data_IF_144439142576
#
_entry.id   IF_144439142576
#
_cell.length_a   1.000
_cell.length_b   1.000
_cell.length_c   1.000
_cell.angle_alpha   90.00
_cell.angle_beta   90.00
_cell.angle_gamma   90.00
#
_symmetry.space_group_name_H-M   'P 1'
#
loop_
_entity.id
_entity.type
_entity.pdbx_description
1 polymer ?
#
# COMPACT_ATOMS: atom_id res chain seq x y z
N UNK A 1 7.07 -6.18 3.21
CA UNK A 1 7.33 -7.01 1.94
C UNK A 1 8.23 -6.15 0.54
N UNK A 2 8.51 -7.20 -0.42
CA UNK A 2 9.07 -6.91 -1.56
C UNK A 2 8.54 -5.31 -2.18
N UNK A 3 7.23 -5.11 -2.45
CA UNK A 3 6.90 -3.74 -3.14
C UNK A 3 6.91 -2.84 -1.80
N UNK A 4 6.63 -2.88 -0.64
CA UNK A 4 7.25 -2.27 0.39
C UNK A 4 8.86 -1.57 0.07
N UNK A 5 9.48 -2.33 -0.40
CA UNK A 5 10.89 -1.91 0.02
C UNK A 5 10.84 -1.03 -1.11
N UNK A 6 10.62 -1.28 -2.14
CA UNK A 6 10.84 -0.46 -3.30
C UNK A 6 9.46 0.92 -3.54
N UNK A 7 8.93 1.30 -2.95
CA UNK A 7 7.47 1.55 -3.58
C UNK A 7 6.80 2.26 -2.10
N UNK A 8 7.02 1.69 -0.91
CA UNK A 8 6.31 2.87 0.29
C UNK A 8 7.24 3.58 0.44
N UNK A 9 6.76 4.88 0.79
CA UNK A 9 7.53 5.78 1.31
C UNK A 9 6.47 6.76 2.29
N UNK A 10 7.38 7.26 3.42
CA UNK A 10 7.22 7.95 4.20
C UNK A 10 8.20 8.68 4.76
N UNK A 11 8.14 10.28 5.43
CA UNK A 11 8.59 11.34 6.01
C UNK A 11 8.64 11.32 7.69
N UNK A 12 7.92 10.82 8.37
CA UNK A 12 7.65 10.45 9.72
C UNK A 12 8.81 10.02 10.27
N UNK A 13 10.18 9.59 9.95
CA UNK A 13 11.28 9.68 10.80
C UNK A 13 12.00 9.94 10.18
N UNK A 14 12.93 10.98 10.35
CA UNK A 14 13.80 11.97 9.44
C UNK A 14 15.35 10.62 9.27
N UNK A 15 15.84 11.29 8.34
CA UNK A 15 17.08 10.97 8.02
C UNK A 15 17.20 9.14 8.29
N UNK A 16 16.21 8.19 7.88
CA UNK A 16 16.46 6.80 7.64
C UNK A 16 17.28 6.53 7.18
N UNK A 17 18.28 7.52 5.86
CA UNK A 17 19.45 7.04 5.39
C UNK A 17 18.95 5.62 4.40
N UNK A 18 18.06 4.87 4.72
CA UNK A 18 17.54 3.77 3.85
C UNK A 18 16.02 3.76 3.44
N UNK A 19 15.19 3.24 2.42
CA UNK A 19 13.94 3.20 2.13
C UNK A 19 13.09 2.87 3.49
N UNK A 20 12.14 3.35 3.23
CA UNK A 20 11.34 3.51 4.37
C UNK A 20 10.52 2.02 4.56
N UNK A 21 10.69 1.61 3.69
CA UNK A 21 9.72 -0.10 4.02
C UNK A 21 10.96 -0.90 4.21
N UNK A 22 12.12 -0.68 4.17
CA UNK A 22 13.38 -1.57 4.70
C UNK A 22 13.55 -1.17 6.11
N UNK A 23 13.87 -0.32 6.77
CA UNK A 23 13.60 0.70 7.93
C UNK A 23 12.37 0.31 9.19
N UNK A 24 11.04 0.48 8.31
CA UNK A 24 9.95 -0.27 9.05
C UNK A 24 9.96 -1.89 9.47
N UNK A 25 10.70 -2.66 8.41
CA UNK A 25 11.21 -3.71 8.76
C UNK A 25 12.08 -4.24 9.86
N UNK A 26 12.94 -4.15 9.80
CA UNK A 26 13.84 -3.52 10.45
C UNK A 26 13.94 -2.88 12.38
N UNK A 27 12.81 -2.02 12.28
CA UNK A 27 12.58 -1.17 13.60
C UNK A 27 11.10 -2.56 13.95
N UNK A 28 10.02 -2.73 12.95
CA UNK A 28 9.15 -4.05 13.95
C UNK A 28 10.05 -5.08 14.01
N UNK A 29 11.31 -5.45 13.92
CA UNK A 29 12.30 -6.89 14.62
C UNK A 29 12.95 -6.43 15.44
N UNK A 30 13.08 -5.55 15.53
CA UNK A 30 14.22 -4.99 16.35
C UNK A 30 13.78 -5.04 17.65
N UNK A 31 12.16 -4.36 18.22
CA UNK A 31 10.94 -4.35 18.97
C UNK A 31 11.00 -6.06 19.34
N UNK A 32 11.39 -7.16 18.95
CA UNK A 32 10.97 -8.17 19.56
C UNK A 32 12.04 -8.72 20.21
N UNK A 33 11.76 -9.03 21.66
CA UNK A 33 13.03 -9.70 22.87
C UNK A 33 13.19 -10.81 22.55
N UNK A 34 13.61 -10.71 21.14
CA UNK A 34 14.18 -11.73 20.35
C UNK A 34 13.32 -13.08 21.13
N UNK A 35 12.15 -13.85 20.84
CA UNK A 35 11.17 -14.69 20.36
C UNK A 35 9.88 -14.27 19.74
N UNK A 36 9.95 -14.97 18.33
CA UNK A 36 9.28 -15.06 17.33
C UNK A 36 8.07 -15.66 17.10
N UNK A 37 7.24 -15.89 17.12
CA UNK A 37 6.25 -17.12 16.50
C UNK A 37 5.41 -17.01 15.54
N UNK A 38 4.84 -17.99 15.10
CA UNK A 38 4.07 -18.27 13.76
C UNK A 38 2.50 -18.67 14.51
N UNK A 39 1.42 -17.91 13.97
CA UNK A 39 0.16 -18.26 14.13
C UNK A 39 -1.01 -18.73 13.03
N UNK A 40 -1.29 -19.72 13.32
CA UNK A 40 -2.68 -19.71 12.18
C UNK A 40 -3.89 -19.25 12.93
N UNK A 41 -4.50 -18.44 12.07
CA UNK A 41 -5.77 -17.84 12.30
C UNK A 41 -6.63 -18.64 11.81
N UNK A 42 -7.83 -18.42 12.61
CA UNK A 42 -9.00 -19.38 12.80
C UNK A 42 -10.16 -18.35 12.49
N UNK A 43 -11.46 -18.50 12.02
CA UNK A 43 -12.21 -18.11 11.25
C UNK A 43 -12.98 -16.76 12.81
N UNK A 44 -12.63 -17.37 13.60
CA UNK A 44 -13.09 -16.32 14.95
C UNK A 44 -11.85 -15.58 15.11
N UNK A 45 -11.35 -14.90 14.18
CA UNK A 45 -9.57 -14.41 14.61
C UNK A 45 -8.91 -14.66 15.73
N UNK A 46 -8.92 -16.10 16.50
CA UNK A 46 -7.99 -17.05 17.20
C UNK A 46 -6.95 -17.30 16.60
N UNK A 47 -5.92 -17.40 17.32
CA UNK A 47 -4.55 -17.58 16.79
C UNK A 47 -4.12 -18.87 17.20
N UNK A 48 -3.55 -20.06 17.04
CA UNK A 48 -2.84 -21.38 17.58
C UNK A 48 -1.77 -21.19 17.33
N UNK A 49 -0.65 -21.49 18.45
CA UNK A 49 0.38 -21.11 18.06
C UNK A 49 1.03 -22.08 17.68
N UNK A 50 2.37 -22.11 16.74
CA UNK A 50 2.67 -23.05 15.71
C UNK A 50 4.57 -22.90 16.31
N UNK A 51 4.99 -22.99 15.49
CA UNK A 51 6.52 -23.14 15.61
C UNK A 51 7.02 -21.87 16.11
N UNK A 52 7.77 -21.30 16.83
CA UNK A 52 8.40 -20.27 17.22
C UNK A 52 10.21 -20.46 17.09
N UNK A 53 10.70 -19.51 17.15
CA UNK A 53 11.81 -18.97 16.77
C UNK A 53 12.57 -18.55 18.31
N UNK A 54 14.30 -18.72 17.96
CA UNK A 54 14.90 -18.67 19.69
C UNK A 54 15.01 -18.93 20.98
N UNK A 55 14.33 -20.03 21.05
CA UNK A 55 13.74 -20.68 22.19
C UNK A 55 12.03 -20.88 22.99
N UNK A 56 11.51 -20.39 21.66
CA UNK A 56 9.93 -20.26 22.34
C UNK A 56 9.19 -21.62 22.20
N UNK A 57 10.10 -22.66 22.00
CA UNK A 57 9.91 -23.78 21.63
C UNK A 57 8.39 -24.25 23.06
N UNK A 58 8.32 -24.29 23.88
CA UNK A 58 7.33 -24.36 25.04
C UNK A 58 5.95 -23.26 24.94
N UNK A 59 5.91 -22.59 23.75
CA UNK A 59 5.04 -21.53 23.71
C UNK A 59 3.92 -22.42 22.08
N UNK A 60 4.53 -23.58 21.82
CA UNK A 60 3.87 -24.26 20.57
C UNK A 60 2.68 -24.83 21.17
N UNK A 61 1.46 -24.67 20.67
CA UNK A 61 0.25 -25.15 20.94
C UNK A 61 -0.73 -24.40 21.86
N UNK A 62 0.27 -22.86 21.96
CA UNK A 62 -1.12 -21.91 22.84
C UNK A 62 -2.22 -21.33 22.04
N UNK A 63 -3.17 -21.27 22.37
CA UNK A 63 -4.16 -20.53 21.49
C UNK A 63 -4.26 -18.94 22.64
N UNK A 64 -4.43 -18.01 21.32
CA UNK A 64 -4.80 -16.62 21.50
C UNK A 64 -5.84 -16.31 21.19
N UNK A 65 -6.65 -15.48 21.69
CA UNK A 65 -8.13 -14.66 21.83
C UNK A 65 -7.64 -13.72 20.35
N UNK A 66 -8.68 -13.71 19.97
CA UNK A 66 -8.74 -12.47 18.75
C UNK A 66 -7.95 -11.21 18.55
N UNK A 67 -8.57 -10.38 20.39
CA UNK A 67 -8.32 -9.09 20.42
C UNK A 67 -6.54 -8.88 20.53
N UNK A 68 -5.80 -10.42 21.71
CA UNK A 68 -4.54 -10.11 21.14
C UNK A 68 -3.57 -9.70 19.76
N UNK A 69 -4.15 -10.09 18.82
CA UNK A 69 -4.44 -9.67 17.96
C UNK A 69 -4.45 -8.13 17.00
N UNK A 70 -3.23 -6.84 16.57
CA UNK A 70 -3.73 -5.74 15.91
C UNK A 70 -4.57 -6.13 15.00
N UNK A 71 -5.62 -5.11 14.87
CA UNK A 71 -6.71 -5.37 13.72
C UNK A 71 -5.97 -5.10 12.41
N UNK A 72 -4.68 -4.30 12.32
CA UNK A 72 -3.79 -3.77 11.00
C UNK A 72 -2.78 -4.43 11.19
N UNK A 73 -2.67 -5.29 12.46
CA UNK A 73 -1.51 -6.84 12.14
C UNK A 73 -0.47 -6.16 12.94
N UNK A 74 0.17 -4.76 12.55
CA UNK A 74 1.23 -4.10 13.45
C UNK A 74 0.83 -3.26 14.63
N UNK A 75 1.36 -3.80 15.63
CA UNK A 75 0.89 -3.31 17.15
C UNK A 75 2.09 -1.86 17.16
N UNK A 76 1.37 -0.76 17.50
CA UNK A 76 1.83 0.58 17.95
C UNK A 76 2.41 0.67 19.27
N UNK A 77 1.62 0.27 19.98
CA UNK A 77 1.87 0.11 21.32
C UNK A 77 3.30 0.08 21.88
N UNK A 78 4.05 0.73 22.44
CA UNK A 78 5.32 1.51 22.89
C UNK A 78 6.05 1.81 21.70
N UNK A 79 5.97 2.15 20.62
CA UNK A 79 6.93 3.57 20.14
C UNK A 79 6.89 4.71 19.74
N UNK A 80 7.85 5.52 19.89
CA UNK A 80 7.56 7.02 19.82
C UNK A 80 7.06 7.36 19.00
N UNK A 81 6.13 8.30 18.98
CA UNK A 81 5.44 9.17 17.69
C UNK A 81 5.88 9.10 16.56
N UNK A 82 7.34 9.81 16.12
CA UNK A 82 7.66 9.31 14.82
C UNK A 82 7.36 7.67 14.03
N UNK A 83 7.34 6.98 14.85
CA UNK A 83 7.22 5.66 14.56
C UNK A 83 5.72 4.75 14.87
N UNK A 84 5.21 5.93 15.52
CA UNK A 84 3.77 5.48 15.08
C UNK A 84 3.36 5.84 13.92
N UNK A 85 3.78 7.21 13.60
CA UNK A 85 2.94 7.80 12.57
C UNK A 85 3.71 7.21 10.74
N UNK A 86 5.27 6.11 11.14
CA UNK A 86 5.02 5.89 10.01
C UNK A 86 4.90 4.45 10.15
N UNK A 87 4.01 3.86 11.13
CA UNK A 87 3.14 2.92 10.41
C UNK A 87 2.12 3.05 9.83
N UNK A 88 1.29 4.15 10.36
CA UNK A 88 0.38 5.09 10.17
C UNK A 88 0.24 5.21 8.27
N UNK A 89 1.10 5.79 8.04
CA UNK A 89 2.11 6.11 6.84
C UNK A 89 1.81 4.65 6.12
N UNK A 90 2.57 3.00 6.35
CA UNK A 90 2.36 1.96 5.55
C UNK A 90 0.64 1.56 5.50
N UNK A 91 -0.09 1.91 6.57
CA UNK A 91 -1.69 1.27 6.46
C UNK A 91 -2.28 2.23 5.59
N UNK A 92 -1.42 3.70 5.30
CA UNK A 92 -2.71 4.22 4.66
C UNK A 92 -2.26 4.02 2.80
N UNK A 93 -0.70 3.61 2.62
CA UNK A 93 -0.46 3.02 1.50
C UNK A 93 -0.60 1.29 1.14
N UNK A 94 -1.31 0.83 2.00
CA UNK A 94 -1.76 -0.59 1.95
C UNK A 94 -3.65 -0.43 2.27
N UNK A 95 -3.88 0.58 2.13
CA UNK A 95 -5.47 1.19 2.75
C UNK A 95 -6.28 0.00 1.50
N UNK A 96 -6.38 0.10 0.01
CA UNK A 96 -6.78 -0.76 -1.16
C UNK A 96 -6.67 -2.53 -0.41
N UNK A 97 -5.32 -2.91 -0.39
CA UNK A 97 -5.58 -4.17 -0.27
C UNK A 97 -6.21 -4.46 1.55
N UNK A 98 -6.18 -3.33 2.33
CA UNK A 98 -6.64 -3.67 3.77
C UNK A 98 -8.10 -3.48 3.87
N UNK A 99 -8.71 -3.01 2.79
CA UNK A 99 -10.59 -3.21 3.00
C UNK A 99 -10.87 -4.10 2.09
N UNK A 100 -10.14 -5.11 1.86
CA UNK A 100 -10.44 -7.03 1.90
C UNK A 100 -10.54 -7.38 2.84
N UNK A 101 -10.27 -7.17 3.93
CA UNK A 101 -10.22 -7.70 5.27
C UNK A 101 -11.74 -7.49 5.88
N UNK A 102 -12.75 -8.44 6.32
CA UNK A 102 -13.67 -8.96 6.66
C UNK A 102 -14.01 -7.82 7.50
N UNK A 103 -13.14 -8.45 9.20
CA UNK A 103 -13.50 -7.60 10.45
C UNK A 103 -12.86 -6.45 10.92
N UNK A 104 -12.97 -5.71 9.74
CA UNK A 104 -12.30 -3.97 10.61
C UNK A 104 -13.54 -3.54 10.68
N UNK A 105 -13.00 -2.71 11.96
CA UNK A 105 -14.83 -1.58 12.44
C UNK A 105 -14.78 -0.68 11.47
N UNK A 106 -16.26 0.07 12.33
CA UNK A 106 -16.11 1.17 11.32
C UNK A 106 -15.37 2.04 11.17
N UNK A 107 -14.72 2.75 11.98
CA UNK A 107 -13.60 3.38 12.07
C UNK A 107 -12.48 3.41 11.38
N UNK A 108 -11.78 2.19 11.85
CA UNK A 108 -10.75 2.12 10.82
C UNK A 108 -11.13 1.72 9.26
N UNK A 109 -12.17 1.09 8.94
CA UNK A 109 -12.66 0.84 7.53
C UNK A 109 -12.87 2.61 7.24
N UNK A 110 -13.35 3.19 8.09
CA UNK A 110 -13.52 4.76 7.04
C UNK A 110 -12.44 5.55 7.00
N UNK A 111 -11.26 5.02 7.48
CA UNK A 111 -9.90 5.51 7.83
C UNK A 111 -9.18 4.89 6.43
N UNK A 112 -9.27 3.98 6.18
CA UNK A 112 -9.07 3.05 5.43
C UNK A 112 -9.61 3.56 3.92
N UNK A 113 -11.03 3.98 3.61
CA UNK A 113 -11.64 4.14 2.89
C UNK A 113 -11.19 5.46 2.28
N UNK A 114 -10.78 6.38 2.79
CA UNK A 114 -10.07 8.22 2.64
C UNK A 114 -8.54 7.68 2.38
N UNK A 115 -8.06 6.92 2.75
CA UNK A 115 -6.44 6.88 2.29
C UNK A 115 -6.86 6.04 0.82
N UNK A 116 -7.41 5.12 0.80
CA UNK A 116 -7.49 4.08 -0.60
C UNK A 116 -8.09 5.00 -1.99
N UNK A 117 -8.54 5.79 -1.44
CA UNK A 117 -8.99 6.95 -2.69
C UNK A 117 -7.67 7.87 -3.24
N UNK A 118 -6.65 7.90 -2.51
CA UNK A 118 -5.21 8.37 -2.79
C UNK A 118 -4.95 7.59 -4.07
N UNK A 119 -4.96 6.14 -4.02
CA UNK A 119 -4.63 5.46 -4.90
C UNK A 119 -5.97 4.52 -6.12
N UNK A 120 -6.69 5.63 -6.62
CA UNK A 120 -7.77 5.42 -7.42
C UNK A 120 -7.69 3.77 -8.17
N UNK A 121 -6.57 3.80 -9.13
CA UNK A 121 -6.29 2.53 -10.14
C UNK A 121 -6.59 1.49 -8.93
N UNK A 122 -6.09 1.30 -7.89
CA UNK A 122 -5.97 -0.01 -6.83
C UNK A 122 -7.38 -0.14 -6.54
N UNK A 123 -8.04 0.89 -6.06
CA UNK A 123 -9.78 0.75 -5.88
C UNK A 123 -10.47 0.60 -6.87
N UNK A 124 -10.36 1.12 -8.27
CA UNK A 124 -10.92 0.77 -9.39
C UNK A 124 -10.94 -1.26 -9.61
N UNK A 125 -9.77 -1.56 -9.06
CA UNK A 125 -9.01 -2.91 -9.39
C UNK A 125 -9.75 -3.89 -8.20
N UNK A 126 -9.96 -3.75 -7.43
CA UNK A 126 -10.43 -4.18 -6.23
C UNK A 126 -11.75 -3.93 -5.69
N UNK A 127 -12.17 -2.64 -5.92
CA UNK A 127 -13.75 -2.48 -5.43
C UNK A 127 -14.58 -3.67 -5.33
N UNK A 128 -15.04 -4.12 -6.31
CA UNK A 128 -16.04 -4.96 -5.88
C UNK A 128 -15.40 -6.18 -5.14
N UNK A 129 -14.41 -6.67 -4.49
CA UNK A 129 -13.96 -7.78 -3.66
C UNK A 129 -14.04 -6.93 -1.65
N UNK A 130 -14.44 -5.43 -1.89
CA UNK A 130 -14.53 -4.97 -0.55
C UNK A 130 -16.15 -5.92 -0.03
N UNK A 131 -15.74 -5.89 0.93
CA UNK A 131 -16.63 -7.08 2.19
C UNK A 131 -17.65 -5.62 2.37
N UNK A 132 -17.76 -4.72 2.67
CA UNK A 132 -18.01 -3.49 2.79
C UNK A 132 -17.69 -2.33 2.87
N UNK A 133 -18.63 -1.27 2.03
CA UNK A 133 -18.33 0.20 1.99
C UNK A 133 -19.14 0.90 2.65
N UNK A 134 -18.30 2.14 3.23
CA UNK A 134 -18.88 3.15 3.92
C UNK A 134 -19.14 4.35 3.20
N UNK A 135 -18.20 4.95 3.05
CA UNK A 135 -18.38 6.03 1.49
C UNK A 135 -18.78 5.51 0.28
N UNK A 136 -19.66 5.16 -0.19
CA UNK A 136 -19.56 4.50 -1.66
C UNK A 136 -19.08 5.72 -2.20
N UNK A 137 -19.65 7.25 -2.29
CA UNK A 137 -19.78 8.32 -3.19
C UNK A 137 -18.67 8.64 -3.38
N UNK A 138 -17.30 8.34 -2.36
CA UNK A 138 -16.13 8.59 -2.21
C UNK A 138 -15.24 7.61 -3.56
N UNK A 139 -15.53 6.81 -3.05
CA UNK A 139 -14.92 5.26 -3.55
C UNK A 139 -15.21 5.20 -5.18
N UNK A 140 -16.59 5.96 -5.61
CA UNK A 140 -17.03 5.69 -6.78
C UNK A 140 -16.44 7.01 -7.64
N UNK A 141 -16.17 8.36 -6.98
CA UNK A 141 -15.75 9.71 -7.55
C UNK A 141 -14.24 9.26 -7.70
N UNK A 142 -13.26 8.38 -7.18
CA UNK A 142 -11.98 7.79 -7.28
C UNK A 142 -11.76 7.10 -8.24
N UNK A 143 -13.22 5.79 -8.48
CA UNK A 143 -12.88 4.73 -10.02
C UNK A 143 -13.20 5.82 -11.07
N UNK A 144 -13.82 6.72 -10.94
CA UNK A 144 -14.24 7.65 -12.23
C UNK A 144 -13.23 8.64 -12.69
N UNK A 145 -12.11 9.05 -11.25
CA UNK A 145 -10.86 10.00 -11.76
C UNK A 145 -9.50 8.47 -12.12
N UNK A 146 -9.92 7.52 -11.90
CA UNK A 146 -8.81 6.75 -12.69
C UNK A 146 -9.72 6.28 -13.80
N UNK A 147 -10.24 6.09 -14.23
CA UNK A 147 -11.02 5.85 -15.35
C UNK A 147 -10.65 7.40 -16.63
N UNK A 148 -10.67 8.33 -16.18
CA UNK A 148 -10.56 9.49 -16.60
C UNK A 148 -9.22 9.35 -16.95
N UNK A 149 -8.52 9.23 -16.21
CA UNK A 149 -6.70 9.00 -16.40
C UNK A 149 -6.84 8.49 -17.35
N UNK A 150 -7.13 6.83 -17.09
CA UNK A 150 -6.65 5.89 -18.49
C UNK A 150 -7.06 6.39 -19.67
N UNK A 151 -7.95 6.70 -19.96
CA UNK A 151 -9.04 7.18 -21.06
C UNK A 151 -8.34 8.43 -21.47
N UNK A 152 -7.36 9.19 -21.10
CA UNK A 152 -6.76 10.60 -21.56
C UNK A 152 -6.03 9.89 -22.25
N UNK A 153 -5.50 10.13 -23.75
CA UNK A 153 -4.78 10.20 -24.79
C UNK A 153 -3.17 10.36 -23.95
N UNK A 154 -2.43 9.66 -23.47
CA UNK A 154 -0.78 9.94 -23.31
C UNK A 154 -0.31 11.08 -24.39
N UNK A 155 0.15 11.70 -23.61
CA UNK A 155 0.38 12.78 -24.63
C UNK A 155 2.09 11.94 -24.92
N UNK A 156 1.64 11.50 -26.58
CA UNK A 156 2.95 11.07 -27.31
C UNK A 156 4.15 11.71 -27.08
N UNK A 157 5.34 11.23 -26.50
CA UNK A 157 6.45 11.91 -26.27
C UNK A 157 6.94 11.70 -27.23
N UNK A 158 6.76 12.42 -28.40
CA UNK A 158 7.37 12.60 -29.89
C UNK A 158 8.51 12.95 -29.15
N UNK A 159 9.40 12.16 -29.06
CA UNK A 159 11.02 12.24 -29.80
C UNK A 159 10.74 11.37 -31.43
N UNK A 160 9.93 12.02 -32.47
CA UNK A 160 9.84 12.12 -33.31
C UNK A 160 10.76 12.84 -33.39
N UNK A 161 12.46 12.75 -34.12
CA UNK A 161 13.27 13.33 -34.82
C UNK A 161 12.89 13.93 -35.46
N UNK A 162 12.74 15.39 -35.87
CA UNK A 162 12.47 16.12 -37.09
C UNK A 162 12.62 15.61 -38.47
N UNK A 163 12.33 14.53 -38.88
CA UNK A 163 12.51 14.93 -40.19
C UNK A 163 12.02 15.84 -40.76
N UNK A 164 12.81 17.18 -41.06
CA UNK A 164 12.68 18.29 -41.67
C UNK A 164 12.54 17.59 -43.11
N UNK A 165 11.18 17.82 -43.22
CA UNK A 165 10.40 18.13 -44.87
C UNK A 165 10.46 19.07 -44.96
N UNK A 166 11.81 19.83 -45.64
CA UNK A 166 12.44 20.65 -46.41
C UNK A 166 11.69 20.78 -47.70
N UNK A 167 10.48 21.57 -47.88
CA UNK A 167 10.07 21.47 -48.97
C UNK A 167 11.44 21.76 -50.09
N UNK A 168 12.09 20.98 -51.03
CA UNK A 168 12.56 21.29 -52.41
C UNK A 168 11.29 22.24 -53.02
N UNK A 169 11.89 23.58 -53.28
CA UNK A 169 11.24 24.29 -53.84
C UNK A 169 12.43 24.19 -54.95
N UNK A 170 11.58 23.85 -55.73
CA UNK A 170 11.88 23.34 -57.39
C UNK A 170 12.26 24.85 -58.35
N UNK A 171 12.80 25.32 -58.34
CA UNK A 171 12.61 27.10 -59.06
C UNK A 171 12.76 25.76 -60.72
N UNK A 172 11.82 25.91 -61.19
CA UNK A 172 11.66 25.80 -62.21
C UNK A 172 11.62 27.07 -63.11
N UNK A 173 12.92 27.23 -63.76
CA UNK A 173 13.11 28.46 -64.50
C UNK A 173 12.48 27.72 -65.73
N UNK A 174 11.71 28.39 -66.49
CA UNK A 174 11.13 27.82 -67.47
C UNK A 174 11.62 29.67 -68.66
N UNK A 175 12.40 29.60 -69.35
CA UNK A 175 12.58 29.98 -70.56
C UNK A 175 12.28 31.27 -70.62
N UNK A 176 13.23 32.40 -70.77
CA UNK A 176 13.25 33.16 -72.37
C UNK A 176 14.21 33.47 -72.95
#
# INVERSE_FOLDING_TARGET
>A
GMAARERFQSTAVPHMGEPAGVYLSEYVNSLSDGVAQWFRRSDDGAGLGLHALKGGESLRGRVLEADTFPPLFIATSGMDPPHIQLVHDYHAWQAPWMLLLPNLDFAERSKLEVSACRQAELVEKYYRLYPAIIDQQALLTARVAAALVRNQPKPTTEVDETVSMSYIELSVSADE
#
